data_IF_853326565942
#
_entry.id   IF_853326565942
#
_cell.length_a   1.000
_cell.length_b   1.000
_cell.length_c   1.000
_cell.angle_alpha   90.00
_cell.angle_beta   90.00
_cell.angle_gamma   90.00
#
_symmetry.space_group_name_H-M   'P 1'
#
loop_
_entity.id
_entity.type
_entity.pdbx_description
1 polymer ?
#
# COMPACT_ATOMS: atom_id res chain seq x y z
N UNK A 1 36.21 83.66 9.68
CA UNK A 1 35.96 83.22 8.44
C UNK A 1 35.51 81.78 8.03
N UNK A 2 35.17 81.26 7.71
CA UNK A 2 35.56 79.19 7.34
C UNK A 2 34.86 78.47 8.41
N UNK A 3 33.90 78.54 8.92
CA UNK A 3 33.36 76.96 9.47
C UNK A 3 32.97 76.20 8.42
N UNK A 4 33.16 74.86 8.05
CA UNK A 4 32.66 74.06 6.76
C UNK A 4 32.72 72.73 7.42
N UNK A 5 31.47 72.12 7.03
CA UNK A 5 31.12 70.54 7.06
C UNK A 5 31.77 69.65 7.69
N UNK A 6 31.23 69.01 8.90
CA UNK A 6 31.66 67.61 9.47
C UNK A 6 30.64 67.04 9.51
N UNK A 7 29.05 67.07 9.06
CA UNK A 7 28.04 66.64 9.31
C UNK A 7 27.39 65.64 8.57
N UNK A 8 28.05 65.58 7.48
CA UNK A 8 27.55 64.51 6.26
C UNK A 8 28.36 63.62 5.83
N UNK A 9 29.30 63.59 6.19
CA UNK A 9 30.40 62.28 6.32
C UNK A 9 29.24 61.03 7.24
N UNK A 10 29.07 61.47 8.32
CA UNK A 10 28.83 60.19 9.56
C UNK A 10 27.57 59.56 9.15
N UNK A 11 26.88 60.05 8.52
CA UNK A 11 25.36 59.39 7.72
C UNK A 11 25.43 58.66 6.59
N UNK A 12 26.58 58.60 5.68
CA UNK A 12 27.00 58.09 5.01
C UNK A 12 27.55 56.84 5.01
N UNK A 13 28.46 57.25 6.06
CA UNK A 13 28.92 55.35 6.25
C UNK A 13 28.27 54.75 7.64
N UNK A 14 27.04 54.91 8.02
CA UNK A 14 26.68 54.45 9.17
C UNK A 14 25.50 53.75 7.75
N UNK A 15 25.05 54.61 6.92
CA UNK A 15 24.19 53.67 5.63
C UNK A 15 24.99 52.77 4.78
N UNK A 16 26.51 52.99 4.62
CA UNK A 16 27.32 51.59 4.19
C UNK A 16 27.49 50.85 5.14
N UNK A 17 27.36 50.97 6.75
CA UNK A 17 27.44 49.74 7.23
C UNK A 17 25.70 48.71 7.38
N UNK A 18 25.05 49.61 7.58
CA UNK A 18 23.87 48.55 7.03
C UNK A 18 23.39 48.14 5.96
N UNK A 19 23.89 48.41 5.13
CA UNK A 19 23.83 47.79 3.53
C UNK A 19 24.96 46.75 3.85
N UNK A 20 25.92 46.61 4.36
CA UNK A 20 27.06 45.25 4.57
C UNK A 20 26.48 44.47 5.46
N UNK A 21 25.69 44.87 6.22
CA UNK A 21 25.02 43.93 7.26
C UNK A 21 23.77 43.02 7.33
N UNK A 22 23.07 43.81 5.93
CA UNK A 22 22.08 42.61 5.12
C UNK A 22 22.21 41.85 4.09
N UNK A 23 23.67 42.23 3.73
CA UNK A 23 24.32 41.45 2.64
C UNK A 23 24.70 40.40 3.17
N UNK A 24 25.71 40.71 3.58
CA UNK A 24 26.16 39.41 5.22
C UNK A 24 25.46 38.43 5.28
N UNK A 25 24.09 39.26 6.02
CA UNK A 25 22.77 38.14 6.32
C UNK A 25 22.40 37.43 5.25
N UNK A 26 22.43 37.63 4.16
CA UNK A 26 21.59 37.15 2.96
C UNK A 26 22.42 36.13 1.73
N UNK A 27 23.78 36.20 2.27
CA UNK A 27 24.60 35.71 2.12
C UNK A 27 25.02 34.69 2.67
N UNK A 28 24.67 34.29 4.54
CA UNK A 28 24.84 33.53 5.23
C UNK A 28 23.72 32.65 5.02
N UNK A 29 22.57 33.21 4.97
CA UNK A 29 21.20 32.50 4.63
C UNK A 29 21.67 31.78 2.97
N UNK A 30 21.80 32.16 2.38
CA UNK A 30 21.97 31.88 1.09
C UNK A 30 22.99 30.52 0.92
N UNK A 31 24.67 30.83 1.90
CA UNK A 31 24.79 29.72 1.96
C UNK A 31 24.35 28.64 2.66
N UNK A 32 23.71 28.70 3.73
CA UNK A 32 23.41 27.62 5.11
C UNK A 32 22.30 26.95 3.67
N UNK A 33 21.46 27.30 3.17
CA UNK A 33 20.79 27.07 1.73
C UNK A 33 21.01 26.16 1.32
N UNK A 34 22.31 26.43 0.48
CA UNK A 34 23.05 25.82 -0.66
C UNK A 34 23.67 24.48 0.09
N UNK A 35 24.31 24.73 0.98
CA UNK A 35 24.83 23.91 2.05
C UNK A 35 23.76 22.35 2.33
N UNK A 36 22.71 23.12 3.09
CA UNK A 36 21.41 21.93 3.15
C UNK A 36 21.13 21.09 1.58
N UNK A 37 21.46 22.12 0.45
CA UNK A 37 20.73 21.32 -0.64
C UNK A 37 21.86 20.37 -0.96
N UNK A 38 22.98 20.39 -0.49
CA UNK A 38 24.42 19.32 -0.79
C UNK A 38 24.34 17.95 0.24
N UNK A 39 23.41 18.16 1.22
CA UNK A 39 23.14 17.21 2.24
C UNK A 39 22.63 15.93 0.87
N UNK A 40 23.33 15.12 1.13
CA UNK A 40 23.03 13.55 0.65
C UNK A 40 22.45 12.77 2.17
N UNK A 41 21.06 11.90 1.65
CA UNK A 41 20.49 10.89 3.11
C UNK A 41 20.43 9.63 1.98
N UNK A 42 20.86 8.37 3.27
CA UNK A 42 20.49 7.52 2.79
C UNK A 42 19.85 6.83 3.18
N UNK A 43 18.55 5.67 2.74
CA UNK A 43 17.60 5.10 3.66
C UNK A 43 18.07 3.80 2.98
N UNK A 44 17.79 2.99 4.00
CA UNK A 44 17.25 1.28 3.87
C UNK A 44 16.14 1.17 3.32
N UNK A 45 15.46 0.47 2.34
CA UNK A 45 13.79 -0.12 1.99
C UNK A 45 14.13 -1.52 2.25
N UNK A 46 13.22 -2.05 3.56
CA UNK A 46 12.94 -3.66 3.43
C UNK A 46 11.40 -3.71 2.83
N UNK A 47 10.91 -5.04 2.28
CA UNK A 47 9.69 -5.11 1.40
C UNK A 47 9.50 -6.39 1.66
N UNK A 48 8.30 -6.77 2.16
CA UNK A 48 7.44 -8.04 2.04
C UNK A 48 7.43 -8.71 1.15
N UNK A 49 8.12 -8.38 -0.18
CA UNK A 49 7.71 -8.89 -1.71
C UNK A 49 9.11 -9.13 -2.01
N UNK A 50 9.26 -9.84 -2.93
CA UNK A 50 10.92 -10.34 -3.40
C UNK A 50 11.12 -9.55 -4.52
N UNK A 51 12.38 -8.94 -4.74
CA UNK A 51 13.00 -8.07 -4.86
C UNK A 51 12.68 -8.60 -6.76
N UNK A 52 12.50 -6.92 -7.74
CA UNK A 52 12.31 -7.38 -9.02
C UNK A 52 10.91 -8.32 -9.22
N UNK A 53 10.23 -8.48 -8.64
CA UNK A 53 8.89 -9.02 -8.75
C UNK A 53 8.21 -7.86 -9.47
N UNK A 54 7.34 -8.50 -10.50
CA UNK A 54 6.59 -7.82 -11.42
C UNK A 54 5.15 -6.79 -10.15
N UNK A 55 4.84 -6.11 -10.08
CA UNK A 55 3.72 -4.92 -9.62
C UNK A 55 4.54 -4.72 -8.59
N UNK A 56 4.08 -5.69 -7.15
CA UNK A 56 4.92 -5.39 -6.11
C UNK A 56 6.25 -4.70 -5.38
N UNK A 57 6.87 -5.93 -6.19
CA UNK A 57 8.21 -5.83 -5.94
C UNK A 57 8.71 -4.15 -6.72
N UNK A 58 8.95 -3.97 -8.01
CA UNK A 58 9.00 -3.26 -8.86
C UNK A 58 8.43 -1.66 -8.00
N UNK A 59 7.06 -1.85 -7.19
CA UNK A 59 6.66 -0.42 -7.21
C UNK A 59 7.92 0.11 -6.00
N UNK A 60 8.11 -1.24 -4.90
CA UNK A 60 8.91 -0.49 -3.80
C UNK A 60 10.50 0.08 -5.25
N UNK A 61 10.91 -0.55 -6.08
CA UNK A 61 11.89 -0.69 -6.73
C UNK A 61 11.86 0.92 -6.88
N UNK A 62 10.54 1.40 -8.16
CA UNK A 62 10.07 2.64 -8.58
C UNK A 62 10.08 3.62 -7.37
N UNK A 63 9.56 3.64 -6.87
CA UNK A 63 9.58 4.27 -5.85
C UNK A 63 11.07 5.01 -5.26
N UNK A 64 12.05 4.09 -5.11
CA UNK A 64 13.51 4.42 -5.19
C UNK A 64 14.11 5.07 -5.81
N UNK A 65 13.74 4.91 -7.06
CA UNK A 65 14.10 5.51 -8.34
C UNK A 65 13.77 7.05 -8.53
N UNK A 66 11.74 6.87 -8.18
CA UNK A 66 11.23 8.09 -8.40
C UNK A 66 11.97 9.12 -7.44
N UNK A 67 12.35 8.96 -6.25
CA UNK A 67 12.25 9.59 -5.08
C UNK A 67 13.70 10.25 -5.18
N UNK A 68 14.84 9.57 -5.53
CA UNK A 68 15.91 9.75 -6.22
C UNK A 68 16.35 10.65 -7.42
N UNK A 69 15.43 10.40 -8.77
CA UNK A 69 15.25 11.27 -9.64
C UNK A 69 14.86 12.54 -9.20
N UNK A 70 13.70 12.89 -8.45
CA UNK A 70 13.04 14.09 -7.79
C UNK A 70 14.30 14.54 -6.93
N UNK A 71 14.84 14.37 -6.11
CA UNK A 71 15.43 14.67 -4.99
C UNK A 71 16.91 15.24 -5.66
N UNK A 72 16.92 14.87 -7.23
CA UNK A 72 18.60 15.33 -7.57
C UNK A 72 19.52 14.60 -7.09
N UNK A 73 19.38 13.25 -6.72
CA UNK A 73 20.37 12.26 -5.65
C UNK A 73 20.46 12.58 -4.43
N UNK A 74 19.88 13.51 -3.66
CA UNK A 74 19.75 14.24 -2.66
C UNK A 74 19.27 12.98 -1.45
N UNK A 75 18.47 12.28 -1.69
CA UNK A 75 17.73 10.95 -0.91
C UNK A 75 17.74 9.75 -1.84
N UNK A 76 18.78 8.79 -1.50
CA UNK A 76 19.32 7.64 -1.89
C UNK A 76 18.20 6.81 -1.09
N UNK A 77 17.24 5.90 -1.58
CA UNK A 77 16.53 4.55 -0.98
C UNK A 77 17.43 3.45 -1.63
N UNK A 78 17.77 2.31 -0.78
CA UNK A 78 18.49 1.12 -1.16
C UNK A 78 17.32 -0.08 -0.69
N UNK A 79 17.17 -0.81 -1.78
CA UNK A 79 15.80 -1.86 -1.73
C UNK A 79 15.76 -2.64 -1.12
N UNK A 80 15.86 -3.45 -0.14
CA UNK A 80 16.49 -5.05 -0.26
C UNK A 80 14.79 -5.61 -0.08
N UNK A 81 14.98 -7.23 -0.67
CA UNK A 81 13.38 -8.12 -0.86
C UNK A 81 13.11 -8.90 0.39
N UNK A 82 12.31 -9.53 0.48
CA UNK A 82 11.62 -10.41 1.04
C UNK A 82 13.01 -11.12 1.62
N UNK A 83 13.33 -11.28 2.85
CA UNK A 83 14.35 -11.79 3.90
C UNK A 83 15.43 -11.37 3.47
N UNK A 84 15.85 -10.58 2.55
CA UNK A 84 17.35 -9.78 2.38
C UNK A 84 18.04 -9.37 3.41
N UNK A 85 17.34 -8.90 4.15
CA UNK A 85 17.74 -7.97 5.48
C UNK A 85 16.81 -8.33 6.92
N UNK A 86 15.78 -8.22 6.72
CA UNK A 86 15.00 -9.25 7.82
C UNK A 86 13.93 -9.84 7.14
N UNK A 87 13.42 -10.83 7.56
CA UNK A 87 11.57 -11.63 7.46
C UNK A 87 10.85 -10.53 6.91
N UNK A 88 9.93 -11.39 5.97
CA UNK A 88 8.65 -10.47 5.47
C UNK A 88 8.22 -9.73 6.10
N UNK A 89 7.76 -10.62 7.26
CA UNK A 89 6.66 -10.32 8.29
C UNK A 89 6.99 -9.56 9.36
N UNK A 90 8.39 -9.14 9.66
CA UNK A 90 9.05 -8.26 10.46
C UNK A 90 9.43 -6.73 9.78
N UNK A 91 8.60 -6.91 8.59
CA UNK A 91 8.98 -5.34 7.99
C UNK A 91 8.55 -4.54 9.14
N UNK A 92 7.52 -4.27 9.75
CA UNK A 92 6.73 -3.55 10.57
C UNK A 92 7.83 -2.81 11.32
N UNK A 93 7.89 -4.31 12.36
CA UNK A 93 9.12 -4.17 13.59
C UNK A 93 10.36 -3.52 13.27
N UNK A 94 10.65 -3.57 12.36
CA UNK A 94 12.36 -3.41 11.50
C UNK A 94 12.17 -1.75 11.19
N UNK A 95 11.46 -0.89 10.90
CA UNK A 95 11.00 0.37 10.48
C UNK A 95 10.85 1.09 12.08
N UNK A 96 9.54 0.69 12.42
CA UNK A 96 9.19 1.04 14.13
C UNK A 96 10.32 1.10 14.51
N UNK A 97 10.84 0.27 14.85
CA UNK A 97 12.29 0.24 15.54
C UNK A 97 13.58 0.86 15.45
N UNK A 98 13.34 1.44 14.31
CA UNK A 98 14.40 2.82 13.67
C UNK A 98 15.69 1.54 13.12
N UNK A 99 15.43 0.43 13.04
CA UNK A 99 16.68 -0.41 12.28
C UNK A 99 16.72 -0.23 11.32
N UNK A 100 15.75 0.27 10.18
CA UNK A 100 15.52 1.05 9.10
C UNK A 100 14.63 1.95 8.79
N UNK A 101 14.84 3.00 7.85
CA UNK A 101 14.31 3.72 7.52
C UNK A 101 12.82 4.25 7.22
N UNK A 102 12.68 3.10 6.59
CA UNK A 102 11.56 2.91 5.58
C UNK A 102 11.01 1.55 5.47
N UNK A 103 9.98 1.43 4.96
CA UNK A 103 9.53 -0.49 4.42
C UNK A 103 8.45 -0.36 3.29
N UNK A 104 8.00 -0.92 2.34
CA UNK A 104 6.90 -1.82 1.90
C UNK A 104 6.51 -2.76 1.98
N UNK A 105 4.42 -2.89 2.39
CA UNK A 105 4.14 -4.18 2.31
C UNK A 105 2.86 -3.84 2.18
N UNK A 106 1.77 -4.46 2.89
CA UNK A 106 0.38 -5.13 3.23
C UNK A 106 -0.02 -4.50 4.62
N UNK A 107 -1.09 -3.81 5.23
CA UNK A 107 -0.60 -2.93 6.48
C UNK A 107 -1.86 -4.02 7.30
N UNK A 108 -2.62 -5.45 6.80
CA UNK A 108 -3.40 -6.31 6.96
C UNK A 108 -2.05 -7.57 7.86
N UNK A 109 -1.27 -7.25 7.06
CA UNK A 109 0.29 -8.13 7.80
C UNK A 109 0.90 -8.03 9.69
N UNK A 110 -0.24 -6.99 9.90
CA UNK A 110 0.31 -6.52 11.09
C UNK A 110 -1.09 -6.36 11.97
N UNK A 111 -1.73 -7.62 11.55
CA UNK A 111 -3.48 -7.42 12.43
C UNK A 111 -2.92 -7.89 14.19
N UNK A 112 -2.35 -8.49 14.12
CA UNK A 112 -1.93 -9.16 15.71
C UNK A 112 -1.29 -7.63 16.43
N UNK A 113 -0.72 -7.05 15.94
CA UNK A 113 -0.33 -5.46 16.82
C UNK A 113 -1.10 -4.49 16.79
N UNK A 114 -1.16 -4.64 15.34
CA UNK A 114 -2.25 -3.18 14.88
C UNK A 114 -3.76 -3.67 14.55
N UNK A 115 -4.51 -4.25 15.22
CA UNK A 115 -5.74 -4.49 14.64
C UNK A 115 -6.67 -3.92 13.58
N UNK A 116 -6.42 -2.43 13.85
CA UNK A 116 -7.36 -1.26 13.11
C UNK A 116 -6.18 -1.20 11.50
N UNK A 117 -5.31 -1.78 11.61
CA UNK A 117 -4.09 -1.61 9.87
C UNK A 117 -4.98 -2.24 9.13
N UNK A 118 -5.80 -3.34 9.03
CA UNK A 118 -6.07 -4.28 8.04
C UNK A 118 -7.41 -2.87 7.30
N UNK A 119 -7.65 -1.86 7.89
CA UNK A 119 -8.50 -0.81 6.74
C UNK A 119 -8.34 -0.10 6.17
N UNK A 120 -6.60 -0.30 5.83
CA UNK A 120 -5.88 0.53 5.21
C UNK A 120 -5.35 -0.38 4.04
N UNK A 121 -5.26 -1.62 4.10
CA UNK A 121 -4.96 -2.49 2.68
C UNK A 121 -6.56 -2.82 1.81
N UNK A 122 -7.09 -3.94 2.60
CA UNK A 122 -8.47 -4.27 2.01
C UNK A 122 -9.82 -4.65 2.79
N UNK A 123 -10.63 -4.92 3.28
CA UNK A 123 -12.35 -5.35 3.88
C UNK A 123 -12.21 -6.25 3.25
N UNK A 124 -12.61 -7.12 2.94
CA UNK A 124 -14.24 -7.80 2.56
C UNK A 124 -15.12 -7.49 1.88
N UNK A 125 -15.37 -7.38 0.71
CA UNK A 125 -16.56 -6.83 0.04
C UNK A 125 -16.42 -5.09 0.65
N UNK A 126 -15.43 -4.58 -0.10
CA UNK A 126 -15.35 -2.97 1.09
C UNK A 126 -14.89 -2.30 -0.14
N UNK A 127 -14.07 -1.28 -0.33
CA UNK A 127 -13.90 -0.21 -1.41
C UNK A 127 -12.88 -0.90 -2.38
N UNK A 128 -13.40 -0.63 -3.31
CA UNK A 128 -12.31 -0.74 -4.50
C UNK A 128 -11.18 0.08 -4.99
N UNK A 129 -10.18 0.10 -6.02
CA UNK A 129 -8.98 0.67 -5.75
C UNK A 129 -9.10 2.07 -6.26
N UNK A 130 -10.26 2.52 -6.82
CA UNK A 130 -11.01 3.75 -6.66
C UNK A 130 -11.14 4.72 -5.79
N UNK A 131 -11.87 4.13 -5.13
CA UNK A 131 -12.82 4.21 -3.79
C UNK A 131 -12.23 4.53 -2.57
N UNK A 132 -10.60 3.52 -2.64
CA UNK A 132 -9.85 3.44 -1.64
C UNK A 132 -8.75 4.71 -1.63
N UNK A 133 -8.34 4.53 -2.85
CA UNK A 133 -7.55 6.08 -2.88
C UNK A 133 -8.19 7.42 -2.85
N UNK A 134 -9.89 7.28 -3.15
CA UNK A 134 -10.62 8.68 -2.65
C UNK A 134 -10.59 8.66 -1.59
N UNK A 135 -10.77 7.87 -0.64
CA UNK A 135 -11.41 8.05 0.85
C UNK A 135 -9.81 8.20 1.45
N UNK A 136 -8.47 7.66 1.12
CA UNK A 136 -7.69 8.11 1.80
C UNK A 136 -7.14 9.46 1.68
N UNK A 137 -6.88 9.80 0.70
CA UNK A 137 -6.70 10.98 -0.41
C UNK A 137 -8.00 12.68 0.47
N UNK A 138 -9.01 11.77 0.34
CA UNK A 138 -10.32 13.01 0.53
C UNK A 138 -11.38 12.77 1.39
N UNK A 139 -11.08 11.52 1.78
CA UNK A 139 -12.34 10.96 2.85
C UNK A 139 -11.72 10.83 4.51
N UNK A 140 -10.22 11.52 4.79
CA UNK A 140 -9.70 11.72 5.93
C UNK A 140 -9.40 10.20 6.29
N UNK A 141 -9.19 9.27 5.46
CA UNK A 141 -8.55 7.95 5.68
C UNK A 141 -6.39 7.84 6.38
N UNK A 142 -6.33 8.62 5.23
CA UNK A 142 -4.81 9.16 5.94
C UNK A 142 -4.18 9.63 7.56
N UNK A 143 -5.35 10.49 7.20
CA UNK A 143 -5.30 10.73 9.10
C UNK A 143 -5.33 9.61 10.01
N UNK A 144 -6.72 9.33 10.00
CA UNK A 144 -7.09 8.11 10.06
C UNK A 144 -5.66 6.88 10.45
N UNK A 145 -4.91 6.55 9.25
CA UNK A 145 -3.86 5.95 9.23
C UNK A 145 -3.01 6.10 9.76
N UNK A 146 -1.93 7.53 9.73
CA UNK A 146 -1.40 7.96 11.00
C UNK A 146 -1.62 7.88 12.61
N UNK A 147 -2.87 8.37 12.94
CA UNK A 147 -3.58 8.36 13.88
C UNK A 147 -3.03 6.68 14.47
N UNK A 148 -3.41 5.79 13.40
CA UNK A 148 -3.77 4.04 14.08
C UNK A 148 -2.02 3.95 14.25
N UNK A 149 -0.82 4.32 13.63
CA UNK A 149 0.58 4.30 13.40
C UNK A 149 1.04 5.03 13.97
N UNK A 150 0.58 6.01 15.29
CA UNK A 150 1.66 7.27 15.83
C UNK A 150 2.31 6.58 16.75
N UNK A 151 1.61 5.51 17.43
CA UNK A 151 2.24 4.76 18.99
C UNK A 151 3.21 3.99 18.42
N UNK A 152 3.54 3.17 17.19
CA UNK A 152 4.14 2.67 16.50
C UNK A 152 5.29 3.67 16.12
N UNK A 153 5.67 4.64 15.88
CA UNK A 153 6.77 5.27 15.43
C UNK A 153 7.04 5.38 13.93
N UNK A 154 5.72 5.27 13.37
CA UNK A 154 5.31 5.19 11.86
C UNK A 154 4.70 6.23 10.84
N UNK A 155 5.19 6.59 10.20
CA UNK A 155 4.07 7.30 9.43
C UNK A 155 3.83 6.76 7.99
N UNK A 156 2.32 5.98 7.56
CA UNK A 156 2.18 5.52 7.10
C UNK A 156 1.92 6.08 5.45
N UNK A 157 2.19 5.51 4.15
CA UNK A 157 1.47 6.40 3.08
C UNK A 157 1.75 5.27 2.40
N UNK A 158 0.56 5.74 1.06
CA UNK A 158 -0.40 5.04 -0.25
C UNK A 158 0.81 4.83 -1.15
N UNK A 159 1.32 3.20 -1.61
CA UNK A 159 2.48 3.32 -2.01
C UNK A 159 2.25 2.31 -3.19
N UNK A 160 0.91 1.88 -3.40
CA UNK A 160 0.44 1.10 -4.57
C UNK A 160 -1.06 0.15 -4.17
N UNK A 161 -1.58 0.16 -5.17
CA UNK A 161 -2.62 -0.65 -5.43
C UNK A 161 -2.64 -1.67 -6.46
N UNK A 162 -2.97 -2.93 -6.12
CA UNK A 162 -3.59 -4.11 -7.00
C UNK A 162 -4.60 -3.63 -7.68
N UNK A 163 -5.60 -3.24 -7.55
CA UNK A 163 -6.95 -3.14 -8.15
C UNK A 163 -7.30 -4.41 -7.62
N UNK A 164 -8.75 -4.54 -8.28
CA UNK A 164 -9.57 -6.02 -7.78
C UNK A 164 -8.81 -6.96 -7.92
N UNK A 165 -8.98 -7.93 -6.94
CA UNK A 165 -7.85 -9.56 -7.18
C UNK A 165 -8.64 -10.59 -7.33
N UNK A 166 -7.95 -11.51 -7.63
CA UNK A 166 -8.89 -13.12 -7.76
C UNK A 166 -8.83 -13.43 -6.38
N UNK A 167 -10.07 -14.27 -6.30
CA UNK A 167 -10.42 -15.27 -5.31
C UNK A 167 -9.12 -16.18 -4.82
N UNK A 168 -8.59 -16.25 -5.97
CA UNK A 168 -7.57 -17.71 -5.18
C UNK A 168 -7.28 -19.02 -6.32
N UNK A 169 -5.88 -19.80 -6.24
CA UNK A 169 -5.95 -21.06 -6.68
C UNK A 169 -6.74 -21.70 -5.75
N UNK A 170 -6.93 -23.39 -6.21
CA UNK A 170 -7.32 -24.18 -5.82
C UNK A 170 -7.12 -25.85 -6.55
N UNK A 171 -6.77 -26.61 -5.57
CA UNK A 171 -6.13 -27.68 -5.93
C UNK A 171 -7.62 -28.77 -6.01
N UNK A 172 -8.57 -28.65 -5.95
CA UNK A 172 -10.03 -29.40 -6.10
C UNK A 172 -11.19 -28.11 -6.15
N UNK A 173 -12.16 -28.33 -6.96
CA UNK A 173 -13.16 -27.51 -7.36
C UNK A 173 -14.28 -26.92 -5.84
N UNK A 174 -14.50 -25.50 -6.12
CA UNK A 174 -15.45 -25.27 -5.03
C UNK A 174 -16.49 -25.05 -5.81
N UNK A 175 -18.02 -25.64 -4.93
CA UNK A 175 -19.22 -26.23 -5.49
C UNK A 175 -20.07 -25.30 -4.35
N UNK A 176 -19.58 -25.58 -3.19
CA UNK A 176 -20.39 -25.21 -2.16
C UNK A 176 -20.00 -25.08 -0.67
N UNK A 177 -20.21 -24.67 0.10
CA UNK A 177 -19.65 -24.30 1.52
C UNK A 177 -19.01 -25.58 2.16
N UNK A 178 -19.60 -26.85 1.89
CA UNK A 178 -18.96 -27.64 1.94
C UNK A 178 -17.52 -28.08 1.81
N UNK A 179 -17.48 -27.90 0.25
CA UNK A 179 -16.07 -27.65 -0.39
C UNK A 179 -15.08 -26.92 0.55
N UNK A 180 -15.07 -26.26 1.17
CA UNK A 180 -14.33 -25.44 2.24
C UNK A 180 -13.84 -26.08 2.87
N UNK A 181 -14.48 -26.71 3.78
CA UNK A 181 -14.50 -27.29 5.29
C UNK A 181 -13.39 -27.80 5.10
N UNK A 182 -12.34 -27.71 6.09
CA UNK A 182 -10.88 -28.43 6.02
C UNK A 182 -10.29 -28.05 4.89
N UNK A 183 -10.38 -27.13 4.06
CA UNK A 183 -9.39 -26.81 3.09
C UNK A 183 -8.63 -25.99 3.57
N UNK A 184 -6.91 -26.18 3.57
CA UNK A 184 -6.09 -25.23 4.31
C UNK A 184 -5.78 -24.43 2.91
N UNK A 185 -5.85 -23.27 3.21
CA UNK A 185 -6.10 -22.15 2.27
C UNK A 185 -4.98 -20.92 2.63
N UNK A 186 -3.88 -20.00 1.75
CA UNK A 186 -2.96 -19.37 2.56
C UNK A 186 -3.76 -18.00 1.81
N UNK A 187 -4.31 -17.06 3.27
CA UNK A 187 -4.90 -15.89 3.19
C UNK A 187 -5.03 -15.25 4.15
N UNK A 188 -4.90 -13.48 4.20
CA UNK A 188 -4.17 -12.93 4.93
C UNK A 188 -5.90 -12.02 5.52
N UNK A 189 -4.85 -11.35 6.53
CA UNK A 189 -6.05 -10.17 7.26
C UNK A 189 -7.37 -11.04 7.55
N UNK A 190 -8.66 -10.22 7.17
CA UNK A 190 -9.56 -10.30 8.03
C UNK A 190 -10.34 -11.66 7.42
N UNK A 191 -9.88 -11.64 5.79
CA UNK A 191 -10.16 -12.66 4.81
C UNK A 191 -9.96 -13.97 5.66
N UNK A 192 -8.86 -14.07 5.71
CA UNK A 192 -8.77 -15.53 6.80
C UNK A 192 -9.25 -15.72 8.18
N UNK A 193 -10.03 -14.85 8.42
CA UNK A 193 -10.92 -15.42 9.90
C UNK A 193 -11.97 -15.67 9.21
N UNK A 194 -12.08 -14.73 8.05
CA UNK A 194 -13.81 -15.52 7.51
C UNK A 194 -13.72 -16.52 6.61
N UNK A 195 -12.63 -16.87 6.28
CA UNK A 195 -12.72 -18.59 6.27
C UNK A 195 -12.61 -19.37 6.91
N UNK A 196 -11.92 -19.37 7.74
CA UNK A 196 -12.06 -20.33 9.17
C UNK A 196 -13.20 -20.37 9.48
N UNK A 197 -14.14 -19.04 10.14
CA UNK A 197 -15.17 -19.22 10.62
C UNK A 197 -15.99 -20.17 9.45
N UNK A 198 -16.03 -20.21 7.99
CA UNK A 198 -17.10 -20.66 7.26
C UNK A 198 -16.02 -22.21 7.25
N UNK A 199 -15.37 -23.16 8.12
CA UNK A 199 -15.49 -24.30 8.18
C UNK A 199 -14.15 -24.70 7.28
N UNK A 200 -12.66 -23.97 7.03
CA UNK A 200 -11.64 -23.73 6.28
C UNK A 200 -10.71 -23.50 7.71
N UNK A 201 -9.30 -23.74 7.13
CA UNK A 201 -8.14 -23.48 8.00
C UNK A 201 -7.30 -21.89 7.58
N UNK A 202 -7.45 -21.43 7.56
CA UNK A 202 -6.29 -19.74 7.34
C UNK A 202 -5.45 -20.08 7.51
N UNK A 203 -4.35 -19.75 6.93
CA UNK A 203 -2.49 -19.98 6.85
C UNK A 203 -2.05 -18.37 5.91
N UNK A 204 -0.96 -18.22 7.12
CA UNK A 204 -0.31 -16.72 6.80
C UNK A 204 1.06 -17.18 6.20
N UNK A 205 1.24 -17.13 5.39
CA UNK A 205 2.74 -17.25 4.77
C UNK A 205 3.14 -16.10 4.12
N UNK A 206 4.34 -15.89 3.78
CA UNK A 206 5.08 -14.98 2.80
C UNK A 206 4.59 -15.14 1.46
N UNK A 207 4.86 -14.45 0.34
CA UNK A 207 4.42 -14.61 -1.35
C UNK A 207 5.06 -15.89 -1.80
N UNK A 208 6.70 -15.50 -1.28
CA UNK A 208 7.57 -16.53 -1.65
C UNK A 208 7.53 -18.02 -1.20
N UNK A 209 6.49 -18.08 -0.24
CA UNK A 209 6.81 -19.56 0.40
C UNK A 209 5.27 -20.44 -0.47
N UNK A 210 4.73 -19.35 -1.45
CA UNK A 210 3.12 -19.70 -1.62
C UNK A 210 3.03 -21.31 -2.76
N UNK A 211 3.85 -20.83 -3.41
CA UNK A 211 4.01 -22.15 -4.69
C UNK A 211 4.79 -23.34 -4.21
N UNK A 212 5.55 -23.41 -3.53
CA UNK A 212 6.18 -24.68 -2.35
C UNK A 212 4.63 -25.29 -1.95
N UNK A 213 4.48 -24.46 -1.03
CA UNK A 213 3.47 -25.47 0.16
C UNK A 213 2.22 -25.60 -0.77
N UNK A 214 2.10 -25.15 -2.05
CA UNK A 214 0.80 -25.32 -2.94
C UNK A 214 1.14 -26.63 -3.72
N UNK A 215 2.11 -26.21 -3.72
CA UNK A 215 2.49 -27.38 -5.12
C UNK A 215 3.00 -28.94 -4.16
N UNK A 216 3.54 -29.03 -3.10
CA UNK A 216 3.36 -30.10 -2.15
C UNK A 216 2.37 -30.33 -1.50
N UNK A 217 1.57 -29.61 -1.75
CA UNK A 217 -0.07 -29.52 -0.70
C UNK A 217 -0.10 -29.54 0.70
N UNK A 218 0.92 -29.45 1.26
CA UNK A 218 0.81 -28.47 2.41
C UNK A 218 -0.27 -27.54 2.82
N UNK A 219 -0.55 -26.61 1.81
CA UNK A 219 -1.95 -25.88 1.57
C UNK A 219 -2.45 -26.63 0.60
N UNK A 220 -3.93 -26.21 0.56
CA UNK A 220 -4.78 -26.74 -0.69
C UNK A 220 -5.29 -25.70 -1.61
N UNK A 221 -5.36 -24.59 -1.30
CA UNK A 221 -5.62 -23.18 -1.82
C UNK A 221 -4.72 -22.35 -1.36
N UNK A 222 -4.67 -21.09 -2.76
CA UNK A 222 -3.86 -19.80 -2.19
C UNK A 222 -4.46 -18.65 -2.85
N UNK A 223 -4.54 -17.30 -2.24
CA UNK A 223 -4.62 -16.61 -2.75
C UNK A 223 -3.20 -15.66 -3.08
N UNK A 224 -3.33 -14.40 -3.79
CA UNK A 224 -2.34 -13.85 -3.50
C UNK A 224 -2.71 -12.27 -4.41
N UNK A 225 -2.44 -12.45 -5.91
CA UNK A 225 -2.92 -10.79 -6.33
C UNK A 225 -4.03 -11.46 -7.50
N UNK A 226 -3.18 -11.90 -8.78
CA UNK A 226 -4.19 -11.39 -9.63
C UNK A 226 -3.12 -12.13 -10.93
N UNK A 227 -3.71 -12.57 -11.91
CA UNK A 227 -3.30 -13.29 -13.20
C UNK A 227 -1.87 -12.66 -13.48
N UNK A 228 -1.73 -11.38 -13.25
CA UNK A 228 -0.40 -11.16 -13.79
C UNK A 228 1.14 -11.56 -12.78
N UNK A 229 0.36 -11.59 -11.15
CA UNK A 229 1.46 -12.20 -10.66
C UNK A 229 1.27 -13.34 -10.48
N UNK A 230 0.21 -13.76 -10.69
CA UNK A 230 0.16 -15.39 -10.41
C UNK A 230 0.92 -16.18 -11.28
N UNK A 231 0.69 -15.73 -12.36
CA UNK A 231 1.29 -16.38 -13.44
C UNK A 231 3.13 -16.21 -13.16
N UNK A 232 3.66 -15.43 -13.11
CA UNK A 232 4.74 -15.02 -12.88
C UNK A 232 5.60 -16.00 -11.22
N UNK A 233 4.61 -16.44 -10.30
CA UNK A 233 4.80 -17.40 -9.58
C UNK A 233 4.73 -18.56 -10.08
N UNK A 234 3.74 -19.04 -11.12
CA UNK A 234 3.36 -20.19 -11.80
C UNK A 234 2.59 -20.70 -11.04
N UNK A 235 1.71 -20.59 -10.37
CA UNK A 235 0.65 -20.69 -9.60
C UNK A 235 -0.18 -21.70 -10.43
N UNK A 236 0.28 -21.75 -11.74
CA UNK A 236 -0.63 -22.57 -12.76
C UNK A 236 -0.29 -24.21 -12.86
N UNK A 237 0.65 -24.19 -12.28
CA UNK A 237 1.96 -25.14 -12.30
C UNK A 237 1.35 -26.01 -11.05
N UNK A 238 1.07 -25.36 -10.19
CA UNK A 238 0.79 -26.04 -8.42
C UNK A 238 -0.75 -25.99 -8.41
N UNK A 239 -1.63 -25.61 -8.99
CA UNK A 239 -3.32 -25.49 -8.71
C UNK A 239 -3.65 -25.09 -10.19
N UNK A 240 -5.24 -25.93 -10.32
CA UNK A 240 -6.10 -26.24 -11.81
C UNK A 240 -7.22 -25.36 -11.21
N UNK A 241 -7.60 -25.05 -10.40
CA UNK A 241 -8.73 -24.23 -11.01
C UNK A 241 -8.34 -22.38 -9.86
N UNK A 242 -8.77 -21.60 -11.09
CA UNK A 242 -8.51 -19.82 -10.74
C UNK A 242 -9.95 -19.56 -10.42
N UNK A 243 -10.17 -18.89 -9.24
CA UNK A 243 -11.79 -18.56 -8.79
C UNK A 243 -11.79 -17.03 -8.77
N UNK A 244 -13.06 -16.24 -8.99
CA UNK A 244 -13.28 -15.44 -8.85
C UNK A 244 -14.88 -14.85 -8.64
N UNK A 245 -15.43 -13.63 -8.05
CA UNK A 245 -14.45 -12.59 -7.67
C UNK A 245 -13.47 -12.27 -6.64
N UNK A 246 -12.72 -11.95 -6.51
CA UNK A 246 -11.51 -11.17 -4.94
C UNK A 246 -12.37 -10.78 -3.99
N UNK A 247 -13.68 -11.27 -3.42
CA UNK A 247 -14.11 -10.77 -2.51
C UNK A 247 -13.43 -10.61 -1.26
N UNK A 248 -12.68 -10.42 -1.29
CA UNK A 248 -11.58 -10.30 -0.23
C UNK A 248 -11.05 -8.91 -0.03
N UNK A 249 -10.57 -8.99 -1.28
CA UNK A 249 -9.45 -7.78 -1.58
C UNK A 249 -10.21 -7.33 -3.01
N UNK A 250 -10.97 -6.47 -2.95
CA UNK A 250 -11.54 -5.16 -3.85
C UNK A 250 -10.96 -4.38 -4.76
N UNK A 251 -9.97 -3.97 -3.64
CA UNK A 251 -9.27 -2.32 -4.38
C UNK A 251 -7.89 -2.46 -2.96
N UNK A 252 -6.82 -3.49 -2.52
CA UNK A 252 -5.99 -3.23 -2.05
C UNK A 252 -5.07 -2.25 -1.63
N UNK A 253 -4.36 -1.18 -1.04
CA UNK A 253 -3.68 -0.56 -0.85
C UNK A 253 -2.32 -0.96 -0.39
N UNK A 254 -1.36 -0.84 -0.71
CA UNK A 254 -0.20 -1.27 -0.55
C UNK A 254 0.54 0.00 0.41
N UNK A 255 1.30 -0.42 1.76
CA UNK A 255 1.96 0.53 2.44
C UNK A 255 2.87 0.78 2.09
N UNK A 256 3.79 1.90 2.26
CA UNK A 256 5.11 2.56 2.32
C UNK A 256 4.53 3.48 3.64
N UNK A 257 5.72 2.51 4.58
CA UNK A 257 6.01 3.13 6.17
C UNK A 257 7.56 3.33 6.28
N UNK A 258 7.26 4.52 6.88
CA UNK A 258 8.77 5.58 7.56
C UNK A 258 8.69 5.76 8.75
N UNK A 259 9.70 5.15 9.31
CA UNK A 259 10.51 5.86 10.91
C UNK A 259 9.96 7.02 11.08
N UNK A 260 9.60 7.53 11.96
CA UNK A 260 9.45 8.82 12.39
C UNK A 260 10.47 9.94 12.22
N UNK A 261 11.28 9.38 13.22
CA UNK A 261 12.43 10.06 13.35
C UNK A 261 13.28 10.25 12.19
N UNK A 262 13.73 9.50 11.25
CA UNK A 262 14.27 9.34 9.84
C UNK A 262 13.58 10.39 9.09
N UNK A 263 12.46 10.02 9.10
CA UNK A 263 11.68 11.32 8.36
C UNK A 263 11.74 12.68 8.79
N UNK A 264 11.28 12.68 9.88
CA UNK A 264 12.10 14.75 10.52
C UNK A 264 13.12 14.82 10.33
N UNK A 265 14.20 13.76 9.92
CA UNK A 265 15.60 13.87 9.95
C UNK A 265 15.52 14.41 7.95
N UNK A 266 14.71 14.26 7.61
CA UNK A 266 14.66 15.03 6.27
C UNK A 266 13.87 16.82 6.25
N UNK A 267 14.77 17.39 5.28
CA UNK A 267 14.61 18.85 4.98
C UNK A 267 12.76 18.64 4.44
N UNK A 268 11.86 19.59 4.62
CA UNK A 268 10.87 19.62 4.33
C UNK A 268 10.33 19.07 2.65
N UNK A 269 11.43 19.80 1.74
CA UNK A 269 11.43 18.95 0.40
C UNK A 269 11.35 17.41 -0.05
N UNK A 270 12.42 17.08 1.06
CA UNK A 270 12.73 15.72 0.57
C UNK A 270 11.95 14.81 1.37
N UNK A 271 10.96 15.58 2.26
CA UNK A 271 9.76 15.21 3.32
C UNK A 271 8.66 14.89 1.92
N UNK A 272 8.01 16.26 1.33
CA UNK A 272 7.41 16.30 0.21
C UNK A 272 7.82 15.40 -0.87
N UNK A 273 8.96 15.23 -1.30
CA UNK A 273 9.18 14.51 -2.43
C UNK A 273 8.55 13.05 -2.00
N UNK A 274 9.22 12.69 -1.23
CA UNK A 274 8.75 11.32 -0.26
C UNK A 274 7.08 11.07 -0.43
N UNK A 275 6.77 11.60 0.05
CA UNK A 275 4.95 11.93 0.24
C UNK A 275 4.54 11.76 -1.52
N UNK A 276 5.00 12.17 -2.29
CA UNK A 276 4.41 13.12 -3.48
C UNK A 276 4.88 11.51 -4.29
N UNK A 277 6.05 10.89 -4.55
CA UNK A 277 6.58 10.02 -5.05
C UNK A 277 5.82 8.74 -4.75
N UNK A 278 5.33 8.50 -3.01
CA UNK A 278 4.53 7.14 -2.84
C UNK A 278 3.15 7.57 -3.79
N UNK A 279 2.58 8.45 -3.54
CA UNK A 279 1.28 8.78 -4.37
C UNK A 279 0.90 8.26 -6.25
N UNK A 280 2.82 8.80 -6.78
CA UNK A 280 2.79 8.50 -8.03
C UNK A 280 2.93 6.96 -8.39
N UNK A 281 3.58 6.30 -7.22
CA UNK A 281 3.76 4.99 -7.29
C UNK A 281 2.90 4.47 -7.28
N UNK A 282 1.78 4.88 -6.35
CA UNK A 282 0.32 3.98 -6.10
C UNK A 282 -0.51 4.07 -7.35
N UNK A 283 -0.78 4.83 -7.93
CA UNK A 283 -1.26 5.17 -9.60
C UNK A 283 -0.41 4.22 -10.58
N UNK A 284 0.89 4.40 -10.53
CA UNK A 284 1.33 3.42 -11.53
C UNK A 284 1.20 2.14 -11.57
N UNK A 285 1.65 1.41 -10.48
CA UNK A 285 1.11 0.08 -10.14
C UNK A 285 -0.41 -0.49 -10.21
N UNK A 286 -1.00 0.34 -10.21
CA UNK A 286 -2.85 0.45 -10.39
C UNK A 286 -3.00 0.51 -12.15
N UNK A 287 -2.23 0.97 -11.94
CA UNK A 287 -2.02 1.52 -14.17
C UNK A 287 -1.52 0.07 -15.01
N UNK A 288 -0.51 -0.34 -14.18
CA UNK A 288 0.58 -1.88 -14.30
C UNK A 288 -0.29 -2.95 -14.71
N UNK A 289 -1.61 -3.14 -13.32
CA UNK A 289 -2.14 -4.05 -13.29
C UNK A 289 -3.34 -4.06 -13.74
N UNK A 290 -3.83 -3.25 -13.88
CA UNK A 290 -5.00 -3.10 -15.21
C UNK A 290 -4.54 -3.37 -16.46
N UNK A 291 -3.70 -2.70 -16.91
CA UNK A 291 -3.21 -2.91 -18.46
C UNK A 291 -2.46 -4.41 -18.82
N UNK A 292 -2.02 -5.14 -17.41
CA UNK A 292 -1.59 -6.35 -17.55
C UNK A 292 -2.14 -7.84 -17.00
N UNK A 293 -3.16 -7.70 -16.49
CA UNK A 293 -4.31 -9.04 -15.61
C UNK A 293 -4.75 -9.57 -16.69
N UNK A 294 -5.49 -9.02 -17.91
CA UNK A 294 -6.08 -9.11 -19.38
C UNK A 294 -5.28 -10.42 -19.84
N UNK A 295 -4.11 -9.78 -20.17
CA UNK A 295 -3.11 -10.45 -21.06
C UNK A 295 -2.66 -12.01 -20.51
N UNK A 296 -2.45 -11.74 -19.43
CA UNK A 296 -1.61 -12.50 -18.49
C UNK A 296 -2.95 -13.90 -18.24
N UNK A 297 -4.30 -13.19 -17.77
CA UNK A 297 -5.42 -14.25 -17.74
C UNK A 297 -5.20 -14.79 -19.07
N UNK A 298 -5.39 -14.31 -20.43
CA UNK A 298 -5.94 -15.26 -21.57
C UNK A 298 -4.40 -16.09 -21.65
N UNK A 299 -3.19 -15.78 -21.22
CA UNK A 299 -2.66 -16.44 -21.43
C UNK A 299 -2.68 -18.07 -20.36
N UNK A 300 -2.74 -17.67 -19.03
CA UNK A 300 -3.68 -18.37 -18.10
C UNK A 300 -4.59 -19.64 -18.46
N UNK A 301 -5.40 -19.26 -19.20
CA UNK A 301 -6.43 -19.76 -19.86
C UNK A 301 -5.84 -20.72 -20.89
N UNK A 302 -5.64 -19.61 -22.04
CA UNK A 302 -5.47 -20.69 -23.13
C UNK A 302 -3.85 -20.98 -23.48
N UNK A 303 -3.50 -20.89 -22.98
CA UNK A 303 -1.95 -21.17 -23.05
C UNK A 303 -1.60 -22.53 -21.92
N UNK A 304 -2.16 -22.32 -20.72
CA UNK A 304 -1.76 -23.12 -19.38
C UNK A 304 -2.68 -23.65 -19.12
N UNK A 305 -3.85 -24.11 -19.69
CA UNK A 305 -5.34 -24.47 -19.35
C UNK A 305 -6.16 -24.66 -18.11
N UNK A 306 -5.92 -23.24 -17.31
CA UNK A 306 -6.15 -23.57 -16.32
C UNK A 306 -7.75 -23.39 -16.49
N UNK A 307 -8.64 -23.40 -15.44
CA UNK A 307 -9.63 -23.53 -15.26
C UNK A 307 -10.43 -22.17 -14.25
N UNK A 308 -10.97 -21.40 -15.45
CA UNK A 308 -11.22 -20.71 -14.59
C UNK A 308 -13.03 -20.55 -13.69
N UNK A 309 -13.28 -20.21 -13.07
CA UNK A 309 -14.23 -20.53 -11.97
C UNK A 309 -14.98 -19.10 -11.39
N UNK A 310 -16.51 -19.42 -11.29
CA UNK A 310 -17.09 -18.23 -10.19
C UNK A 310 -17.18 -19.08 -8.91
N UNK A 311 -16.96 -17.97 -7.86
CA UNK A 311 -17.79 -18.68 -6.58
C UNK A 311 -18.82 -18.90 -6.58
N UNK A 312 -19.72 -19.86 -6.35
CA UNK A 312 -21.03 -19.76 -5.98
C UNK A 312 -21.43 -18.58 -5.05
N UNK A 313 -22.81 -18.37 -5.74
CA UNK A 313 -23.54 -16.84 -4.83
C UNK A 313 -23.71 -17.70 -3.25
N UNK A 314 -24.19 -18.53 -2.88
CA UNK A 314 -24.34 -19.18 -1.89
C UNK A 314 -23.22 -19.05 -0.90
N UNK A 315 -21.81 -19.57 -1.70
CA UNK A 315 -21.01 -19.12 -0.70
C UNK A 315 -20.13 -17.45 -0.34
N UNK A 316 -20.70 -16.70 -1.53
CA UNK A 316 -20.07 -15.58 -1.02
C UNK A 316 -21.36 -14.97 -0.47
N UNK A 317 -22.18 -15.26 -0.35
CA UNK A 317 -23.61 -14.34 0.85
C UNK A 317 -22.97 -14.85 2.06
N UNK A 318 -22.73 -16.02 2.21
CA UNK A 318 -22.01 -16.34 3.57
C UNK A 318 -20.66 -15.53 4.14
N UNK A 319 -20.04 -15.42 3.19
CA UNK A 319 -18.92 -14.88 3.14
C UNK A 319 -19.22 -13.49 3.98
N UNK A 320 -19.99 -13.08 2.95
CA UNK A 320 -20.36 -11.65 3.52
C UNK A 320 -21.01 -11.55 5.04
N UNK A 321 -22.00 -12.10 5.72
CA UNK A 321 -22.79 -12.43 6.59
C UNK A 321 -21.28 -12.45 7.96
N UNK A 322 -20.30 -13.59 7.73
CA UNK A 322 -19.03 -13.76 8.18
C UNK A 322 -18.31 -12.52 8.85
N UNK A 323 -18.31 -11.58 7.08
CA UNK A 323 -17.46 -10.53 7.76
C UNK A 323 -18.40 -9.94 8.37
N UNK A 324 -19.48 -9.46 8.17
CA UNK A 324 -20.34 -8.46 8.58
C UNK A 324 -20.25 -8.91 10.16
N UNK A 325 -20.64 -10.06 10.86
CA UNK A 325 -20.38 -10.63 12.52
C UNK A 325 -18.54 -10.12 12.64
N UNK A 326 -17.95 -10.62 12.20
CA UNK A 326 -16.76 -10.28 11.91
C UNK A 326 -15.99 -8.82 12.41
N UNK A 327 -16.26 -8.05 11.48
CA UNK A 327 -16.58 -6.55 11.42
C UNK A 327 -17.32 -5.51 12.69
N UNK A 328 -18.26 -6.11 13.52
CA UNK A 328 -19.10 -6.16 14.54
C UNK A 328 -18.37 -6.21 15.73
N UNK A 329 -17.74 -7.23 15.80
CA UNK A 329 -16.60 -8.12 16.80
C UNK A 329 -15.76 -6.73 16.94
N UNK A 330 -15.03 -6.65 16.04
CA UNK A 330 -13.87 -6.08 15.87
C UNK A 330 -14.39 -4.49 16.28
N UNK A 331 -15.18 -4.04 15.99
CA UNK A 331 -15.28 -2.27 15.90
C UNK A 331 -15.90 -2.19 17.51
N UNK A 332 -16.16 -3.75 18.39
CA UNK A 332 -17.00 -3.25 19.67
C UNK A 332 -15.18 -3.32 20.58
N UNK A 333 -14.28 -4.29 20.08
CA UNK A 333 -13.36 -4.05 21.23
C UNK A 333 -12.27 -2.90 20.66
N UNK A 334 -11.76 -2.49 19.70
CA UNK A 334 -11.10 -1.52 19.42
C UNK A 334 -12.10 -0.33 18.83
N UNK A 335 -11.74 0.90 19.70
CA UNK A 335 -12.85 1.96 19.59
C UNK A 335 -11.63 2.84 18.26
N UNK A 336 -10.47 2.77 17.97
CA UNK A 336 -9.97 3.32 16.66
C UNK A 336 -11.12 2.56 15.30
N UNK A 337 -10.42 0.86 15.30
CA UNK A 337 -11.39 0.32 14.39
C UNK A 337 -12.32 0.84 14.06
N UNK A 338 -13.54 1.33 15.38
CA UNK A 338 -15.02 1.50 14.63
C UNK A 338 -15.25 2.72 14.33
N UNK A 339 -14.24 4.04 14.58
CA UNK A 339 -14.16 5.45 13.91
C UNK A 339 -13.87 5.31 12.51
N UNK A 340 -12.68 4.38 12.10
CA UNK A 340 -12.49 4.02 10.89
C UNK A 340 -13.65 3.38 10.33
N UNK A 341 -13.62 2.25 11.05
CA UNK A 341 -15.19 1.53 10.03
C UNK A 341 -16.38 2.53 9.65
N UNK A 342 -16.61 2.96 10.45
CA UNK A 342 -17.66 4.36 9.85
C UNK A 342 -17.60 5.35 9.27
N UNK A 343 -16.02 5.86 9.32
CA UNK A 343 -15.41 6.99 8.25
C UNK A 343 -15.40 6.00 6.66
N UNK A 344 -15.46 4.76 6.69
CA UNK A 344 -15.10 3.65 5.64
C UNK A 344 -16.73 3.42 5.20
N UNK A 345 -17.29 2.97 5.98
CA UNK A 345 -18.62 3.06 5.63
C UNK A 345 -19.98 4.12 5.27
N UNK A 346 -19.27 5.24 5.50
CA UNK A 346 -19.96 6.50 5.50
C UNK A 346 -19.71 7.11 3.75
N UNK A 347 -18.57 6.53 3.83
CA UNK A 347 -17.62 7.11 2.47
C UNK A 347 -18.12 6.11 1.27
N UNK A 348 -18.52 4.86 1.52
CA UNK A 348 -18.44 4.14 0.70
C UNK A 348 -19.92 3.81 -0.06
N UNK A 349 -20.88 4.03 1.53
CA UNK A 349 -22.09 4.20 0.82
C UNK A 349 -22.65 5.78 -0.32
N UNK A 350 -21.78 6.90 0.14
CA UNK A 350 -22.07 7.78 -0.54
C UNK A 350 -21.58 7.65 -1.91
N UNK A 351 -20.36 7.16 -2.42
CA UNK A 351 -19.76 6.63 -3.74
C UNK A 351 -20.26 5.85 -4.24
N UNK A 352 -20.83 4.71 -3.51
CA UNK A 352 -21.64 3.56 -4.37
C UNK A 352 -22.88 3.94 -4.77
N UNK A 353 -23.98 5.43 -4.78
CA UNK A 353 -24.42 6.21 -5.13
C UNK A 353 -24.49 6.76 -6.42
N UNK A 354 -23.57 7.27 -6.60
CA UNK A 354 -22.58 7.58 -7.91
C UNK A 354 -22.24 7.02 -8.66
N UNK A 355 -21.33 5.90 -8.31
CA UNK A 355 -21.01 4.87 -9.26
C UNK A 355 -22.13 3.79 -9.82
N UNK A 356 -23.21 3.87 -9.53
CA UNK A 356 -24.08 2.93 -9.70
C UNK A 356 -24.58 3.83 -11.56
N UNK A 357 -24.87 5.15 -11.13
CA UNK A 357 -24.75 5.71 -12.56
C UNK A 357 -23.68 6.19 -13.08
N UNK A 358 -22.69 6.03 -12.44
CA UNK A 358 -21.40 6.29 -13.85
C UNK A 358 -20.62 5.23 -14.16
N UNK A 359 -19.62 4.63 -13.42
CA UNK A 359 -18.77 3.31 -13.32
C UNK A 359 -19.68 2.16 -14.17
N UNK A 360 -20.81 1.85 -13.48
CA UNK A 360 -21.24 0.37 -13.33
C UNK A 360 -22.13 0.89 -14.52
N UNK A 361 -22.90 2.21 -14.68
CA UNK A 361 -23.90 2.06 -15.79
C UNK A 361 -23.18 2.41 -17.08
N UNK A 362 -21.83 2.95 -17.36
CA UNK A 362 -20.99 2.62 -18.60
C UNK A 362 -20.43 1.24 -18.29
N UNK A 363 -20.30 0.65 -17.77
CA UNK A 363 -19.62 -0.75 -18.23
C UNK A 363 -21.11 -1.93 -18.68
N UNK A 364 -22.29 -1.75 -17.96
CA UNK A 364 -23.47 -2.02 -18.37
C UNK A 364 -23.96 -1.64 -20.18
N UNK A 365 -23.64 0.01 -20.42
CA UNK A 365 -24.54 0.35 -21.92
C UNK A 365 -22.93 -0.21 -22.76
N UNK A 366 -21.67 -0.84 -22.17
CA UNK A 366 -20.92 -1.18 -23.28
C UNK A 366 -21.12 -2.70 -23.73
N UNK A 367 -22.31 -3.22 -23.14
CA UNK A 367 -23.07 -4.60 -23.05
C UNK A 367 -23.82 -4.49 -23.93
N UNK A 368 -24.56 -3.16 -24.54
CA UNK A 368 -25.64 -3.10 -25.46
C UNK A 368 -25.36 -3.98 -26.88
N UNK A 369 -26.08 -4.44 -27.21
CA UNK A 369 -25.89 -5.03 -28.87
C UNK A 369 -27.04 -3.92 -29.62
#
# INVERSE_FOLDING_TARGET
MAGFKFRKFKKSLVLLFVLTFFIACEQEEANTAFKESEKTFTWRMVTTWPKNYPGVGLGAENLSKLVNKMSAGRLQIKVYGSGELVPALEVFDAVSRGTVEIGHGASYYWIGKAPSAQFFTALPFGLNAQEMNAWLHYGGGLELWEEAYDKFNLIPLAGGNTGVQMAGWFNKEINSLEDIKGTRMRIPGLAGKVWTEAGGEAVLMPGSEIFTNLQTGVIDAAEWIGPYNDQTFGLHQAAKYYYYPGWHEPGPTLEVIINKEAFASLPSDLQEIVRTASRAVNQDMLDEYTARNNQALETLVNTHGVILKRLPDDVLKKFKEITSKLLKELIAEDPLSKRIFESQENFKKNVSEYHKISEKAVYEMRELN
#
